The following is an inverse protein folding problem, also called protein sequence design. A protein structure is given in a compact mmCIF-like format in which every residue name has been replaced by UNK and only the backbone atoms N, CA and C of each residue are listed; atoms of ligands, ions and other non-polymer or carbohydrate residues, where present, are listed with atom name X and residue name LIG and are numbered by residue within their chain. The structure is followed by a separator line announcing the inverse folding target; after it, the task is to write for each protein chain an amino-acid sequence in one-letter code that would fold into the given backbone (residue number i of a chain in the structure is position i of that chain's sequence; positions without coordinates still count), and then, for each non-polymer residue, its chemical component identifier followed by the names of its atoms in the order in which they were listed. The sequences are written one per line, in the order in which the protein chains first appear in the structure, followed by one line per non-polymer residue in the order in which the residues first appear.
data_IF_118387190518
#
_entry.id   IF_118387190518
#
_cell.length_a   1.000
_cell.length_b   1.000
_cell.length_c   1.000
_cell.angle_alpha   90.00
_cell.angle_beta   90.00
_cell.angle_gamma   90.00
#
_symmetry.space_group_name_H-M   'P 1'
#
loop_
_entity.id
_entity.type
_entity.pdbx_description
1 polymer ?
#
# COMPACT_ATOMS: atom_id res chain seq x y z
N UNK A 1 2.01 30.15 -23.92
CA UNK A 1 0.68 30.40 -23.68
C UNK A 1 -0.12 30.75 -22.53
N UNK A 2 0.59 30.06 -21.54
CA UNK A 2 -0.18 30.48 -20.19
C UNK A 2 0.44 32.10 -19.60
N UNK A 3 1.29 32.51 -20.20
CA UNK A 3 1.59 34.50 -20.04
C UNK A 3 0.48 35.29 -21.15
N UNK A 4 0.22 34.37 -22.30
CA UNK A 4 -0.82 35.18 -23.06
C UNK A 4 -2.09 34.70 -22.09
N UNK A 5 -2.12 33.75 -21.73
CA UNK A 5 -3.47 33.63 -20.89
C UNK A 5 -3.88 34.32 -19.61
N UNK A 6 -2.84 34.85 -19.08
CA UNK A 6 -2.17 36.10 -18.04
C UNK A 6 -2.66 34.66 -16.54
N UNK A 7 -2.15 33.77 -16.22
CA UNK A 7 -2.36 32.59 -15.36
C UNK A 7 -1.05 33.47 -14.69
N UNK A 8 -1.35 33.08 -13.30
CA UNK A 8 -0.13 34.13 -12.05
C UNK A 8 -0.26 32.14 -11.33
N UNK A 9 -1.32 31.15 -11.02
CA UNK A 9 -0.67 30.30 -10.52
C UNK A 9 -1.02 29.10 -11.17
N UNK A 10 -0.27 27.93 -11.43
CA UNK A 10 -0.15 26.63 -11.66
C UNK A 10 -0.81 25.86 -10.51
N UNK A 11 -1.60 24.72 -10.61
CA UNK A 11 -2.20 23.93 -9.36
C UNK A 11 -1.62 22.80 -9.88
N UNK A 12 -0.54 21.94 -9.49
CA UNK A 12 -0.56 20.70 -10.14
C UNK A 12 -0.68 19.37 -9.40
N UNK A 13 -1.46 18.32 -9.70
CA UNK A 13 -2.09 17.72 -8.41
C UNK A 13 -2.13 15.92 -9.14
N UNK A 14 -0.83 15.54 -8.74
CA UNK A 14 -0.44 14.16 -8.71
C UNK A 14 0.49 13.41 -7.58
N UNK A 15 0.97 12.23 -8.13
CA UNK A 15 1.63 11.92 -7.74
C UNK A 15 3.01 12.18 -7.50
N UNK A 16 4.20 11.03 -7.13
CA UNK A 16 5.24 11.92 -6.94
C UNK A 16 6.00 12.26 -8.12
N UNK A 17 6.20 11.65 -9.13
CA UNK A 17 6.44 11.86 -10.58
C UNK A 17 5.79 13.19 -11.03
N UNK A 18 4.89 13.49 -10.35
CA UNK A 18 4.16 15.11 -10.85
C UNK A 18 4.42 16.43 -10.13
N UNK A 19 4.40 15.96 -8.20
CA UNK A 19 5.46 17.20 -8.23
C UNK A 19 6.58 16.90 -8.32
N UNK A 20 7.38 16.05 -8.58
CA UNK A 20 9.21 16.36 -9.35
C UNK A 20 8.87 17.41 -10.11
N UNK A 21 8.01 16.88 -11.06
CA UNK A 21 8.01 18.09 -12.60
C UNK A 21 7.58 19.14 -12.54
N UNK A 22 7.01 19.56 -11.26
CA UNK A 22 5.90 20.64 -10.83
C UNK A 22 7.22 21.63 -10.24
N UNK A 23 8.44 21.11 -9.25
CA UNK A 23 9.38 21.15 -8.87
C UNK A 23 10.11 21.73 -9.92
N UNK A 24 10.44 21.12 -10.71
CA UNK A 24 11.57 21.25 -11.90
C UNK A 24 10.65 22.62 -12.93
N UNK A 25 9.53 22.52 -12.89
CA UNK A 25 9.19 23.61 -13.88
C UNK A 25 9.00 25.16 -12.85
N UNK A 26 9.24 24.73 -11.53
CA UNK A 26 9.32 26.57 -10.93
C UNK A 26 10.36 26.71 -10.67
N UNK A 27 11.44 25.94 -10.97
CA UNK A 27 12.56 26.16 -10.95
C UNK A 27 13.13 26.81 -11.94
N UNK A 28 12.78 26.36 -13.16
CA UNK A 28 12.94 26.88 -14.28
C UNK A 28 12.22 27.92 -14.66
N UNK A 29 10.99 28.31 -14.33
CA UNK A 29 10.18 29.30 -14.29
C UNK A 29 11.03 30.28 -13.28
N UNK A 30 11.62 30.18 -12.07
CA UNK A 30 12.27 31.48 -11.82
C UNK A 30 14.13 31.80 -12.56
N UNK A 31 14.65 30.62 -12.73
CA UNK A 31 15.44 30.60 -13.35
C UNK A 31 15.51 31.65 -14.27
N UNK A 32 14.22 31.61 -15.43
CA UNK A 32 14.10 32.57 -16.60
C UNK A 32 13.83 33.85 -16.45
N UNK A 33 13.24 34.40 -15.23
CA UNK A 33 12.85 35.48 -14.83
C UNK A 33 11.25 35.45 -14.89
N UNK A 34 10.39 34.69 -15.01
CA UNK A 34 8.94 34.32 -15.37
C UNK A 34 7.93 34.48 -13.35
N UNK A 35 7.32 35.14 -13.98
CA UNK A 35 6.40 35.77 -12.36
C UNK A 35 5.47 34.38 -12.12
N UNK A 36 5.29 33.16 -12.85
CA UNK A 36 4.37 32.19 -12.72
C UNK A 36 4.71 31.12 -11.54
N UNK A 37 3.71 31.40 -10.53
CA UNK A 37 4.15 30.54 -9.22
C UNK A 37 3.71 29.25 -9.48
N UNK A 38 3.97 28.02 -9.32
CA UNK A 38 3.73 26.42 -9.34
C UNK A 38 3.55 25.75 -7.75
N UNK A 39 2.06 25.49 -7.72
CA UNK A 39 2.14 24.71 -6.37
C UNK A 39 1.15 22.92 -6.50
N UNK A 40 2.68 22.29 -5.91
CA UNK A 40 2.24 20.86 -5.92
C UNK A 40 1.31 20.52 -5.02
N UNK A 41 0.49 19.86 -5.21
CA UNK A 41 -0.84 19.27 -4.32
C UNK A 41 -0.91 17.38 -4.55
N UNK A 42 -0.24 16.76 -3.52
CA UNK A 42 0.55 15.71 -3.58
C UNK A 42 -1.05 14.69 -3.62
N UNK A 43 -1.20 13.89 -4.81
CA UNK A 43 -2.35 13.11 -4.72
C UNK A 43 -2.29 11.51 -5.00
N UNK A 44 -1.57 10.89 -4.32
CA UNK A 44 -1.05 9.35 -4.45
C UNK A 44 -1.94 8.42 -3.44
N UNK A 45 -1.62 7.28 -3.47
CA UNK A 45 -2.36 6.16 -2.66
C UNK A 45 -0.96 5.55 -1.77
N UNK A 46 0.24 5.93 -2.26
CA UNK A 46 1.63 5.00 -2.00
C UNK A 46 2.04 5.95 -0.50
N UNK A 47 1.46 7.15 -0.35
CA UNK A 47 1.78 8.19 0.89
C UNK A 47 3.36 8.37 0.76
N UNK A 48 3.76 8.34 -0.30
CA UNK A 48 5.72 8.78 -0.56
C UNK A 48 5.88 9.94 -1.06
N UNK A 49 5.54 10.73 -1.10
CA UNK A 49 5.95 12.38 -1.17
C UNK A 49 6.25 12.85 0.16
N UNK A 50 7.71 12.98 0.26
CA UNK A 50 8.34 13.80 1.46
C UNK A 50 8.25 15.54 0.89
N UNK A 51 7.96 16.28 2.54
CA UNK A 51 7.89 15.93 3.76
C UNK A 51 6.45 15.82 3.78
N UNK A 52 5.63 15.60 2.95
CA UNK A 52 4.07 15.21 3.49
C UNK A 52 3.82 13.92 4.06
N UNK A 53 2.92 14.19 6.01
CA UNK A 53 2.90 13.33 5.95
C UNK A 53 1.73 11.90 5.72
N UNK A 54 0.96 12.85 5.26
CA UNK A 54 -0.55 12.12 4.47
C UNK A 54 -0.69 12.54 3.35
N UNK A 55 -0.26 12.25 2.56
CA UNK A 55 -1.36 12.49 0.65
C UNK A 55 -2.81 11.91 0.52
N UNK A 56 -2.96 12.80 -0.57
CA UNK A 56 -5.01 12.55 -0.77
C UNK A 56 -5.11 11.21 -1.35
N UNK A 57 -6.31 10.40 -0.61
CA UNK A 57 -6.05 9.22 -0.83
C UNK A 57 -5.81 7.60 -0.06
N UNK A 58 -4.41 8.00 0.11
CA UNK A 58 -3.79 7.20 0.95
C UNK A 58 -4.46 6.04 1.85
N UNK A 59 -5.47 6.98 3.26
CA UNK A 59 -5.96 6.40 4.09
C UNK A 59 -7.13 5.27 3.23
N UNK A 60 -8.37 6.14 2.59
CA UNK A 60 -9.22 5.31 1.79
C UNK A 60 -8.41 4.01 1.10
N UNK A 61 -7.67 4.07 0.38
CA UNK A 61 -6.69 3.12 -0.45
C UNK A 61 -6.81 1.66 0.37
N UNK A 62 -6.01 2.36 1.70
CA UNK A 62 -5.88 1.26 3.02
C UNK A 62 -7.09 0.90 3.45
N UNK A 63 -8.05 1.44 3.62
CA UNK A 63 -9.32 1.44 4.46
C UNK A 63 -10.19 -0.26 3.18
N UNK A 64 -9.79 0.57 2.20
CA UNK A 64 -10.47 -0.37 1.13
C UNK A 64 -10.09 -1.31 0.82
N UNK A 65 -8.89 -1.31 0.33
CA UNK A 65 -7.83 -2.74 0.76
C UNK A 65 -8.18 -3.63 1.61
N UNK A 66 -7.94 -3.09 2.89
CA UNK A 66 -8.68 -4.02 3.98
C UNK A 66 -10.04 -4.68 3.97
N UNK A 67 -10.88 -4.24 3.37
CA UNK A 67 -12.63 -4.46 3.39
C UNK A 67 -12.33 -5.53 2.26
N UNK A 68 -11.78 -5.54 0.85
CA UNK A 68 -11.41 -5.87 0.02
C UNK A 68 -10.85 -7.46 0.20
N UNK A 69 -9.99 -7.79 0.69
CA UNK A 69 -8.98 -8.84 1.44
C UNK A 69 -9.74 -9.42 2.28
N UNK A 70 -10.89 -8.58 3.40
CA UNK A 70 -11.87 -9.63 4.48
C UNK A 70 -12.46 -10.09 3.56
N UNK A 71 -13.31 -9.68 2.47
CA UNK A 71 -13.82 -10.78 1.51
C UNK A 71 -13.48 -12.12 0.61
N UNK A 72 -12.07 -11.35 0.21
CA UNK A 72 -11.37 -12.80 -0.41
C UNK A 72 -11.08 -14.27 0.44
N UNK A 73 -10.46 -12.97 1.44
CA UNK A 73 -10.01 -14.29 2.91
C UNK A 73 -10.96 -15.39 3.26
N UNK A 74 -12.10 -15.17 2.95
CA UNK A 74 -12.99 -16.17 3.83
C UNK A 74 -12.82 -17.61 2.32
N UNK A 75 -11.87 -17.14 1.13
CA UNK A 75 -12.10 -18.58 0.55
C UNK A 75 -10.68 -19.47 1.46
N UNK A 76 -10.35 -19.26 2.42
CA UNK A 76 -9.29 -20.10 3.06
C UNK A 76 -10.74 -21.21 4.01
N UNK A 77 -11.93 -20.55 3.66
CA UNK A 77 -12.79 -21.73 4.13
C UNK A 77 -13.65 -22.80 3.14
N UNK A 78 -12.78 -22.59 1.91
CA UNK A 78 -13.62 -23.66 0.84
C UNK A 78 -12.53 -24.66 0.82
N UNK A 79 -11.16 -24.40 1.05
CA UNK A 79 -10.73 -26.09 0.52
C UNK A 79 -9.12 -25.54 1.82
N UNK A 80 -8.25 -26.99 1.61
CA UNK A 80 -7.46 -27.08 2.24
C UNK A 80 -6.08 -26.74 1.89
N UNK A 81 -5.43 -25.98 2.82
CA UNK A 81 -3.83 -25.94 1.86
C UNK A 81 -3.88 -24.43 0.82
N UNK A 82 -4.65 -23.18 1.34
CA UNK A 82 -4.68 -22.31 0.15
C UNK A 82 -3.77 -20.97 0.89
N UNK A 83 -3.18 -20.69 -0.48
CA UNK A 83 -2.45 -19.87 -0.23
C UNK A 83 -2.90 -18.36 -1.05
N UNK A 84 -3.15 -17.53 -0.61
CA UNK A 84 -3.21 -16.16 -0.74
C UNK A 84 -2.31 -14.75 -0.70
N UNK A 85 -1.78 -14.31 -1.85
CA UNK A 85 -0.79 -13.06 -1.72
C UNK A 85 -1.89 -12.21 -2.36
N UNK A 86 -1.50 -11.22 -1.61
CA UNK A 86 -2.37 -9.85 -1.31
C UNK A 86 -1.35 -8.72 -1.68
N UNK A 87 -1.21 -8.75 -3.25
CA UNK A 87 -0.71 -7.44 -3.70
C UNK A 87 -0.99 -6.28 -3.91
N UNK A 88 -0.23 -5.45 -3.45
CA UNK A 88 -0.55 -3.77 -2.54
C UNK A 88 0.32 -2.91 -3.67
N UNK A 89 -0.45 -2.08 -4.08
CA UNK A 89 0.35 -0.92 -4.87
C UNK A 89 1.36 -0.51 -3.81
N UNK A 90 2.92 0.16 -4.39
CA UNK A 90 3.75 0.79 -3.88
C UNK A 90 5.25 0.24 -4.57
N UNK A 91 5.52 0.70 -5.34
CA UNK A 91 6.89 -0.01 -5.80
C UNK A 91 8.22 0.39 -4.79
N UNK A 92 8.63 1.54 -4.43
CA UNK A 92 9.12 1.96 -3.66
C UNK A 92 9.09 2.30 -2.09
N UNK A 93 7.80 2.52 -1.58
CA UNK A 93 6.97 2.65 -0.39
C UNK A 93 5.89 1.36 0.00
N UNK A 94 6.35 0.94 1.17
CA UNK A 94 5.26 -0.07 1.88
C UNK A 94 4.30 -0.02 2.83
N UNK A 95 4.09 1.70 2.80
CA UNK A 95 3.29 2.26 3.84
C UNK A 95 1.86 1.75 3.57
N UNK A 96 1.29 2.03 1.67
CA UNK A 96 0.04 1.04 1.99
C UNK A 96 -0.20 -0.22 2.15
N UNK A 97 1.17 -0.96 2.29
CA UNK A 97 0.59 -2.27 2.26
C UNK A 97 0.66 -2.66 3.73
N UNK A 98 1.45 -1.62 4.21
CA UNK A 98 1.44 -1.95 6.53
C UNK A 98 -0.04 -1.47 6.17
N UNK A 99 -0.20 -0.45 6.34
CA UNK A 99 -1.20 0.18 6.31
C UNK A 99 -2.89 -0.40 5.67
N UNK A 100 -3.00 -1.09 5.20
CA UNK A 100 -3.88 -2.16 4.71
C UNK A 100 -3.74 -3.40 5.72
N UNK A 101 -2.49 -4.10 5.95
CA UNK A 101 -2.65 -4.79 6.88
C UNK A 101 -2.83 -4.65 7.80
N UNK A 102 -2.69 -3.52 8.52
CA UNK A 102 -3.44 -2.84 9.90
C UNK A 102 -4.53 -2.41 9.87
N UNK A 103 -5.26 -1.65 8.92
CA UNK A 103 -6.56 -1.66 9.17
C UNK A 103 -7.53 -2.77 8.85
N UNK A 104 -6.95 -3.97 8.53
CA UNK A 104 -7.40 -5.44 8.26
C UNK A 104 -7.38 -6.12 9.32
N UNK A 105 -5.98 -5.94 10.09
CA UNK A 105 -6.38 -6.43 11.22
C UNK A 105 -7.30 -5.64 12.66
N UNK A 106 -7.74 -4.53 12.59
CA UNK A 106 -8.36 -3.65 13.06
C UNK A 106 -10.22 -4.17 12.54
N UNK A 107 -9.91 -4.16 12.01
CA UNK A 107 -11.32 -5.36 10.97
C UNK A 107 -11.51 -6.83 11.98
N UNK A 108 -10.62 -7.71 11.67
CA UNK A 108 -10.55 -8.88 12.32
C UNK A 108 -10.49 -9.11 13.59
N UNK A 109 -9.85 -8.01 14.77
CA UNK A 109 -10.01 -7.70 15.64
C UNK A 109 -11.61 -7.83 16.31
N UNK A 110 -12.69 -7.59 15.89
CA UNK A 110 -14.14 -6.85 15.63
C UNK A 110 -15.02 -8.43 15.39
N UNK A 111 -14.49 -9.66 14.68
CA UNK A 111 -14.80 -10.59 14.02
C UNK A 111 -15.12 -11.55 15.40
N UNK A 112 -16.08 -12.33 15.86
CA UNK A 112 -16.02 -13.17 16.37
C UNK A 112 -15.50 -14.60 15.97
N UNK A 113 -14.87 -15.67 16.45
CA UNK A 113 -14.40 -16.83 15.94
C UNK A 113 -14.91 -18.08 17.25
N UNK A 114 -14.79 -18.83 16.30
CA UNK A 114 -16.06 -20.30 16.90
C UNK A 114 -14.83 -21.75 16.73
N UNK A 115 -14.09 -21.67 17.35
CA UNK A 115 -12.76 -22.78 16.97
C UNK A 115 -13.21 -24.39 17.16
N UNK A 116 -14.23 -24.33 17.41
CA UNK A 116 -14.93 -25.47 17.61
C UNK A 116 -15.65 -25.92 16.59
N UNK A 117 -15.94 -25.00 15.93
CA UNK A 117 -16.23 -25.26 14.06
C UNK A 117 -15.35 -25.37 13.22
N UNK A 118 -14.03 -24.85 13.68
CA UNK A 118 -12.71 -24.88 12.86
C UNK A 118 -12.72 -23.40 12.25
N UNK A 119 -13.30 -22.76 12.63
CA UNK A 119 -13.41 -21.29 12.92
C UNK A 119 -12.50 -20.13 13.71
N UNK A 120 -11.07 -21.03 13.25
CA UNK A 120 -9.93 -20.66 14.58
C UNK A 120 -9.72 -19.22 13.51
N UNK A 121 -9.09 -17.94 14.70
CA UNK A 121 -8.85 -16.43 13.99
C UNK A 121 -7.67 -16.67 13.36
N UNK A 122 -6.73 -17.86 13.63
CA UNK A 122 -5.51 -17.41 12.80
C UNK A 122 -5.57 -17.80 11.27
N UNK A 123 -6.60 -18.60 10.51
CA UNK A 123 -6.86 -18.88 9.26
C UNK A 123 -7.44 -17.39 8.64
N UNK A 124 -7.64 -16.61 9.06
CA UNK A 124 -8.28 -15.09 8.76
C UNK A 124 -7.04 -14.19 9.06
N UNK A 125 -5.94 -14.40 10.00
CA UNK A 125 -4.55 -13.40 10.32
C UNK A 125 -3.55 -13.51 8.95
N UNK A 126 -3.26 -12.42 9.27
CA UNK A 126 -1.92 -12.02 7.94
C UNK A 126 -0.93 -12.88 8.84
N UNK A 127 -0.06 -13.55 7.86
CA UNK A 127 0.75 -14.34 8.37
C UNK A 127 2.25 -13.55 7.74
N UNK A 128 2.31 -12.90 6.66
CA UNK A 128 3.58 -12.40 6.40
C UNK A 128 3.06 -10.90 5.72
N UNK A 129 3.62 -9.78 5.76
CA UNK A 129 4.27 -8.45 5.05
C UNK A 129 4.90 -8.09 4.91
N UNK A 130 5.23 -8.19 3.49
CA UNK A 130 6.35 -7.43 2.68
C UNK A 130 6.43 -6.24 2.15
N UNK A 131 7.33 -5.87 2.24
CA UNK A 131 7.61 -4.19 1.96
C UNK A 131 9.10 -4.15 0.86
N UNK A 132 9.21 -2.66 0.27
CA UNK A 132 10.38 -2.99 -0.11
C UNK A 132 11.32 -2.23 0.71
N UNK A 133 11.53 -1.95 1.45
CA UNK A 133 11.81 -1.15 2.62
C UNK A 133 12.49 -2.54 3.41
N UNK A 134 12.36 -3.70 3.55
CA UNK A 134 13.02 -4.78 4.27
C UNK A 134 13.14 -5.95 3.42
N UNK A 135 14.39 -6.40 3.32
CA UNK A 135 14.85 -7.56 2.20
C UNK A 135 14.43 -8.80 3.04
N UNK A 136 13.91 -9.24 2.15
CA UNK A 136 13.30 -10.82 2.38
C UNK A 136 14.41 -11.63 2.26
N UNK A 137 14.64 -12.49 3.06
CA UNK A 137 15.34 -14.13 3.69
C UNK A 137 14.71 -14.78 3.17
N UNK A 138 14.14 -15.30 1.21
CA UNK A 138 13.54 -16.35 1.13
C UNK A 138 13.59 -17.71 1.74
N UNK A 139 14.56 -18.07 2.20
CA UNK A 139 15.24 -19.59 2.67
C UNK A 139 14.32 -19.54 3.85
N UNK A 140 14.39 -18.62 4.82
CA UNK A 140 13.97 -18.80 6.34
C UNK A 140 12.53 -18.24 6.22
N UNK A 141 11.72 -17.46 5.41
CA UNK A 141 10.63 -17.41 5.27
C UNK A 141 9.60 -18.69 4.34
N UNK A 142 10.54 -19.64 3.67
CA UNK A 142 9.81 -20.26 2.69
C UNK A 142 9.75 -21.50 3.93
N UNK A 143 10.46 -21.74 4.93
CA UNK A 143 10.34 -22.86 5.85
C UNK A 143 9.17 -22.10 7.36
N UNK A 144 9.13 -21.07 7.10
CA UNK A 144 8.14 -20.39 8.32
C UNK A 144 6.62 -20.37 7.88
N UNK A 145 6.77 -20.00 6.56
CA UNK A 145 5.73 -19.94 6.21
C UNK A 145 5.06 -21.74 5.33
N UNK A 146 5.91 -22.48 5.58
CA UNK A 146 5.33 -24.00 4.93
C UNK A 146 5.04 -24.61 6.31
N UNK A 147 5.64 -24.25 7.68
CA UNK A 147 5.07 -24.69 8.94
C UNK A 147 3.83 -24.23 9.07
N UNK A 148 3.28 -22.94 8.77
CA UNK A 148 1.99 -21.79 9.03
C UNK A 148 1.01 -22.49 8.17
N UNK A 149 1.45 -22.97 7.40
CA UNK A 149 0.47 -24.09 6.21
C UNK A 149 -0.26 -25.35 6.97
N UNK A 150 1.33 -25.79 7.30
CA UNK A 150 0.63 -27.14 7.48
C UNK A 150 0.17 -27.11 9.41
N UNK A 151 0.06 -26.28 9.89
CA UNK A 151 -0.75 -25.93 11.46
C UNK A 151 -2.20 -25.43 11.26
N UNK A 152 -1.98 -24.30 10.12
CA UNK A 152 -3.57 -23.66 10.04
C UNK A 152 -4.08 -23.65 8.60
N UNK A 153 -3.44 -24.54 7.68
CA UNK A 153 -4.57 -25.47 6.53
C UNK A 153 -4.32 -23.72 5.39
N UNK A 154 -3.64 -22.59 5.67
CA UNK A 154 -4.15 -21.73 4.82
C UNK A 154 -2.45 -20.57 5.29
N UNK A 155 -1.85 -19.40 4.38
CA UNK A 155 -0.81 -18.64 3.84
C UNK A 155 -1.96 -17.52 3.67
N UNK A 156 -1.55 -15.98 4.47
CA UNK A 156 -2.32 -15.34 3.52
C UNK A 156 -1.14 -14.07 4.01
N UNK A 157 -0.74 -13.47 2.74
CA UNK A 157 0.48 -13.16 2.46
C UNK A 157 -0.01 -11.37 2.53
N UNK A 158 0.13 -10.67 2.62
CA UNK A 158 0.05 -8.79 1.96
C UNK A 158 1.89 -8.44 1.30
N UNK A 159 1.83 -8.23 -0.15
CA UNK A 159 2.76 -8.02 -0.83
C UNK A 159 2.70 -6.33 -1.18
N UNK A 160 3.84 -5.90 -1.30
CA UNK A 160 4.20 -4.57 -1.66
C UNK A 160 4.45 -4.89 -3.30
N UNK A 161 4.02 -4.45 -4.57
CA UNK A 161 4.38 -4.55 -5.66
C UNK A 161 6.20 -4.61 -5.69
N UNK A 162 6.97 -3.75 -4.94
CA UNK A 162 8.07 -3.74 -5.16
C UNK A 162 8.92 -4.70 -3.82
N UNK A 163 8.09 -5.18 -3.38
CA UNK A 163 8.97 -6.21 -2.44
C UNK A 163 10.05 -7.20 -2.84
N UNK A 164 11.48 -7.68 -2.57
CA UNK A 164 11.71 -8.27 -3.64
C UNK A 164 12.02 -8.42 -4.38
N UNK A 165 12.38 -7.26 -5.02
CA UNK A 165 12.81 -6.94 -6.38
C UNK A 165 14.17 -6.62 -6.68
N UNK A 166 15.20 -6.78 -5.59
CA UNK A 166 16.76 -6.27 -5.70
C UNK A 166 17.36 -7.43 -6.13
#
# INVERSE_FOLDING_TARGET
QLEKDKVDIIHTIGGDDTNTMAAALAEYLHSSGKALTVVGLPKTVDNDVIPVKQTLGALTAAEQGALFFQNIVNENTTSRRQLIIHEVMGRHCGWLTAGTALEYRKLLGRKNFIPELFMSKDRWDIHAVYIPEIQIDFSKEVKRLRKIMDEHDCVNIFLSEGAGMD
#
